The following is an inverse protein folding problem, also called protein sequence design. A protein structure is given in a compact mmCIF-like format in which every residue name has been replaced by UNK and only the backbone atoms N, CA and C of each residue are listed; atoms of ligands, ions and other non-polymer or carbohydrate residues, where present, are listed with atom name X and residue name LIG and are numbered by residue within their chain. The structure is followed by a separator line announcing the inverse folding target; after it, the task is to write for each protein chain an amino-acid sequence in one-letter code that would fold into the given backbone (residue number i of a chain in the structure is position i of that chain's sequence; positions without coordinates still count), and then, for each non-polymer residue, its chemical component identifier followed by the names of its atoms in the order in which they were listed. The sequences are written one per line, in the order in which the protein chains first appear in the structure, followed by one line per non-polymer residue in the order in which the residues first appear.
data_IF_665426682279
#
_entry.id   IF_665426682279
#
_cell.length_a   1.000
_cell.length_b   1.000
_cell.length_c   1.000
_cell.angle_alpha   90.00
_cell.angle_beta   90.00
_cell.angle_gamma   90.00
#
_symmetry.space_group_name_H-M   'P 1'
#
loop_
_entity.id
_entity.type
_entity.pdbx_description
1 polymer ?
#
# COMPACT_ATOMS: atom_id res chain seq x y z
N UNK A 1 -21.89 7.80 -4.26
CA UNK A 1 -20.61 7.90 -3.81
C UNK A 1 -20.57 9.05 -2.86
N UNK A 2 -20.85 8.47 -1.26
CA UNK A 2 -20.25 9.83 -0.56
C UNK A 2 -18.85 10.44 0.17
N UNK A 3 -17.76 8.72 0.27
CA UNK A 3 -16.66 9.03 0.45
C UNK A 3 -15.93 8.57 -0.80
N UNK A 4 -14.97 8.94 -1.64
CA UNK A 4 -14.20 8.08 -2.60
C UNK A 4 -13.57 7.29 -2.08
N UNK A 5 -12.62 8.12 -0.89
CA UNK A 5 -11.35 7.28 -0.21
C UNK A 5 -11.46 7.39 1.01
N UNK A 6 -11.42 6.29 1.43
CA UNK A 6 -11.22 5.97 2.87
C UNK A 6 -9.91 5.74 4.04
N UNK A 7 -9.00 5.99 3.15
CA UNK A 7 -7.57 6.11 3.85
C UNK A 7 -6.31 5.84 2.41
N UNK A 8 -5.19 5.21 2.76
CA UNK A 8 -4.07 4.78 2.26
C UNK A 8 -4.31 3.16 2.36
N UNK A 9 -4.44 2.61 1.29
CA UNK A 9 -4.34 0.98 1.14
C UNK A 9 -2.91 0.53 1.18
N UNK A 10 -1.67 1.46 0.41
CA UNK A 10 -0.45 0.94 0.59
C UNK A 10 0.77 1.42 0.44
N UNK A 11 1.92 1.77 0.26
CA UNK A 11 3.01 2.02 0.01
C UNK A 11 3.88 1.29 -0.59
N UNK A 12 4.40 1.11 -1.52
CA UNK A 12 5.09 0.27 -2.45
C UNK A 12 6.18 1.26 -3.18
N UNK A 13 7.10 0.66 -3.23
CA UNK A 13 8.34 1.16 -3.49
C UNK A 13 9.72 0.52 -3.61
N UNK A 14 10.42 0.56 -4.64
CA UNK A 14 11.37 -0.11 -5.52
C UNK A 14 12.66 -0.19 -4.45
N UNK A 15 13.27 -1.41 -4.53
CA UNK A 15 14.75 -0.96 -3.81
C UNK A 15 15.57 -2.52 -4.04
N UNK A 16 17.01 -2.46 -4.31
CA UNK A 16 18.20 -2.85 -4.64
C UNK A 16 17.96 -3.90 -4.12
N UNK A 17 17.71 -3.93 -2.82
CA UNK A 17 17.77 -5.40 -1.40
C UNK A 17 16.36 -5.05 -0.39
N UNK A 18 15.67 -5.88 -1.08
CA UNK A 18 13.81 -5.81 -0.32
C UNK A 18 13.97 -6.18 1.15
N UNK A 19 14.86 -7.52 0.69
CA UNK A 19 15.51 -8.11 2.30
C UNK A 19 15.84 -7.72 3.24
N UNK A 20 16.95 -6.99 2.84
CA UNK A 20 17.97 -5.90 3.81
C UNK A 20 17.44 -5.08 4.37
N UNK A 21 16.42 -4.38 3.45
CA UNK A 21 15.57 -2.92 3.43
C UNK A 21 14.62 -3.91 4.78
N UNK A 22 13.66 -5.12 4.52
CA UNK A 22 12.97 -5.21 5.53
C UNK A 22 13.63 -5.70 6.97
N UNK A 23 14.65 -6.76 7.15
CA UNK A 23 15.22 -6.33 8.06
C UNK A 23 15.51 -5.32 8.70
N UNK A 24 16.37 -4.61 8.31
CA UNK A 24 16.86 -3.14 8.57
C UNK A 24 15.81 -2.45 9.69
N UNK A 25 14.73 -2.25 8.94
CA UNK A 25 13.51 -1.59 9.61
C UNK A 25 12.88 -2.16 10.75
N UNK A 26 12.72 -3.90 10.90
CA UNK A 26 12.66 -4.76 11.91
C UNK A 26 12.89 -4.66 12.93
N UNK A 27 14.82 -5.14 12.88
CA UNK A 27 15.87 -4.66 13.69
C UNK A 27 15.74 -3.02 14.38
N UNK A 28 15.71 -2.40 13.71
CA UNK A 28 16.13 -0.75 14.14
C UNK A 28 14.71 -0.06 14.51
N UNK A 29 13.43 -0.34 13.72
CA UNK A 29 12.26 0.14 14.10
C UNK A 29 11.01 -0.49 14.35
N UNK A 30 11.42 -1.91 14.55
CA UNK A 30 10.36 -2.52 15.22
C UNK A 30 9.30 -3.03 14.32
N UNK A 31 9.61 -2.65 13.13
CA UNK A 31 8.61 -3.17 11.79
C UNK A 31 8.42 -4.73 11.71
N UNK A 32 7.10 -4.75 12.13
CA UNK A 32 6.24 -6.73 12.21
C UNK A 32 7.00 -6.94 9.97
N UNK A 33 7.63 -6.91 10.15
CA UNK A 33 8.04 -7.44 8.60
C UNK A 33 8.05 -8.85 8.35
N UNK A 34 7.08 -9.07 6.85
CA UNK A 34 7.51 -10.40 6.58
C UNK A 34 7.75 -10.34 5.18
N UNK A 35 6.82 -11.48 4.81
CA UNK A 35 7.72 -11.45 2.96
C UNK A 35 7.49 -10.97 2.32
N UNK A 36 6.00 -10.07 2.04
CA UNK A 36 5.18 -8.81 2.13
C UNK A 36 5.55 -7.52 2.80
N UNK A 37 6.13 -7.14 3.32
CA UNK A 37 6.82 -6.01 4.26
C UNK A 37 5.99 -6.00 5.55
N UNK A 38 5.36 -5.11 5.59
CA UNK A 38 4.85 -4.70 7.16
C UNK A 38 3.17 -4.11 6.70
N UNK A 39 2.63 -4.82 7.67
CA UNK A 39 0.79 -4.01 7.66
C UNK A 39 0.50 -3.55 8.58
N UNK A 40 0.53 -1.92 8.68
CA UNK A 40 -0.07 -0.91 9.73
C UNK A 40 -1.55 -1.09 9.97
N UNK A 41 -2.22 -1.87 11.09
CA UNK A 41 -3.39 -1.89 11.48
C UNK A 41 -3.50 -0.69 11.84
N UNK A 42 -5.08 0.04 11.69
CA UNK A 42 -5.65 1.17 12.28
C UNK A 42 -6.65 0.94 12.73
N UNK A 43 -7.31 1.84 13.15
CA UNK A 43 -9.33 1.90 13.54
C UNK A 43 -9.48 3.44 12.52
N UNK A 44 -10.83 3.55 11.85
CA UNK A 44 -11.12 4.58 11.50
C UNK A 44 -11.57 5.27 12.35
N UNK A 45 -12.37 6.17 11.90
CA UNK A 45 -13.12 7.34 12.62
C UNK A 45 -14.24 6.63 12.94
N UNK A 46 -14.96 5.50 12.96
CA UNK A 46 -15.90 4.76 13.18
C UNK A 46 -15.45 3.48 14.04
N UNK A 47 -14.57 3.37 14.05
CA UNK A 47 -13.66 2.22 14.87
C UNK A 47 -13.57 0.72 13.93
N UNK A 48 -13.89 1.22 12.47
CA UNK A 48 -13.55 0.12 11.58
C UNK A 48 -12.37 0.16 11.54
N UNK A 49 -11.86 -1.69 11.31
CA UNK A 49 -10.80 -2.24 11.37
C UNK A 49 -9.85 -2.14 9.87
N UNK A 50 -9.22 -0.91 9.29
CA UNK A 50 -8.25 -0.50 8.63
C UNK A 50 -7.02 -1.14 8.57
N UNK A 51 -6.35 -1.31 7.64
CA UNK A 51 -4.41 -1.51 7.01
C UNK A 51 -4.68 -0.85 6.13
N UNK A 52 -2.88 -0.54 6.04
CA UNK A 52 -2.08 0.21 5.15
C UNK A 52 -0.94 -0.58 5.35
N UNK A 53 -0.59 -1.14 4.01
CA UNK A 53 0.91 -1.23 3.46
C UNK A 53 1.78 -1.67 3.33
N UNK A 54 2.78 -1.52 4.02
CA UNK A 54 4.27 -1.03 3.25
C UNK A 54 4.76 -1.85 2.67
N UNK A 55 5.42 -1.72 1.65
CA UNK A 55 6.43 -2.91 0.77
C UNK A 55 7.73 -2.41 0.13
N UNK A 56 8.80 -3.16 0.35
CA UNK A 56 9.96 -2.68 -0.62
C UNK A 56 9.91 -3.69 -1.27
N UNK A 57 9.85 -3.41 -2.62
CA UNK A 57 9.87 -4.31 -4.04
C UNK A 57 10.86 -4.78 -4.07
N UNK A 58 11.72 -5.26 -5.92
CA UNK A 58 13.16 -5.18 -6.13
C UNK A 58 12.58 -4.25 -7.34
N UNK A 59 13.98 -3.29 -7.63
CA UNK A 59 14.13 -2.48 -8.22
C UNK A 59 13.91 -3.03 -10.18
N UNK A 60 13.91 -4.24 -10.43
CA UNK A 60 13.51 -5.24 -11.32
C UNK A 60 12.27 -5.40 -11.64
N UNK A 61 11.30 -5.18 -10.77
CA UNK A 61 9.75 -5.61 -10.62
C UNK A 61 9.22 -5.12 -12.12
N UNK A 62 8.22 -5.58 -12.47
CA UNK A 62 7.45 -5.37 -13.19
C UNK A 62 5.51 -4.80 -12.97
N UNK A 63 6.09 -4.81 -11.34
CA UNK A 63 4.60 -4.71 -10.92
C UNK A 63 3.90 -3.33 -11.04
N UNK A 64 4.34 -2.21 -11.40
CA UNK A 64 4.37 -0.60 -11.45
C UNK A 64 4.06 -0.26 -12.73
N UNK A 65 4.24 -1.44 -13.87
CA UNK A 65 4.06 -1.13 -14.90
C UNK A 65 2.60 -0.71 -15.63
N UNK A 66 2.74 0.49 -16.46
CA UNK A 66 3.24 1.25 -17.19
C UNK A 66 4.15 2.29 -16.41
N UNK A 67 4.14 2.37 -15.36
CA UNK A 67 4.79 3.12 -14.29
C UNK A 67 6.67 3.06 -14.44
N UNK A 68 7.12 4.41 -14.47
CA UNK A 68 9.14 3.91 -14.82
C UNK A 68 8.78 4.86 -12.83
N UNK A 69 8.12 4.88 -11.78
CA UNK A 69 8.03 5.87 -10.95
C UNK A 69 8.65 4.71 -9.68
N UNK A 70 9.57 5.25 -8.49
CA UNK A 70 10.21 4.49 -7.52
C UNK A 70 9.73 4.09 -6.84
N UNK A 71 7.81 4.54 -6.62
CA UNK A 71 7.06 4.04 -5.79
C UNK A 71 5.84 3.79 -6.51
N UNK A 72 4.20 3.43 -5.68
CA UNK A 72 3.67 3.33 -6.32
C UNK A 72 2.67 3.39 -4.94
N UNK A 73 1.80 4.07 -4.64
CA UNK A 73 0.28 4.08 -3.86
C UNK A 73 -0.89 3.91 -4.22
N UNK A 74 -1.35 2.88 -3.48
CA UNK A 74 -2.98 2.72 -3.77
C UNK A 74 -3.89 3.28 -2.71
N UNK A 75 -4.80 3.66 -2.71
CA UNK A 75 -6.13 3.98 -1.83
C UNK A 75 -7.18 2.69 -1.36
N UNK A 76 -7.43 2.69 0.13
CA UNK A 76 -8.86 2.78 0.35
C UNK A 76 -10.15 3.02 -0.03
N UNK A 77 -11.04 2.19 -0.69
CA UNK A 77 -12.50 3.02 -0.95
C UNK A 77 -13.29 2.44 -0.58
N UNK A 78 -14.30 3.44 -0.16
CA UNK A 78 -15.59 2.98 0.35
C UNK A 78 -16.27 1.74 -0.33
N UNK A 79 -16.58 1.30 -1.51
CA UNK A 79 -17.09 0.12 -2.43
C UNK A 79 -16.24 0.38 -4.12
N UNK A 80 -15.44 0.09 -4.54
CA UNK A 80 -14.54 -0.61 -5.26
C UNK A 80 -15.16 -0.71 -6.38
N UNK A 81 -16.43 -1.12 -6.73
CA UNK A 81 -16.91 -1.46 -7.68
C UNK A 81 -17.88 -0.73 -8.10
N UNK A 82 -18.89 0.50 -7.30
CA UNK A 82 -19.09 1.31 -7.15
C UNK A 82 -18.50 3.05 -8.11
N UNK A 83 -17.32 2.68 -7.54
CA UNK A 83 -16.09 3.44 -7.61
C UNK A 83 -16.16 3.68 -9.11
N UNK A 84 -15.64 2.20 -9.80
CA UNK A 84 -14.84 2.04 -10.63
C UNK A 84 -16.28 2.29 -12.10
N UNK A 85 -17.30 2.10 -11.52
CA UNK A 85 -18.90 2.35 -12.65
C UNK A 85 -18.63 3.97 -13.12
N UNK A 86 -18.57 4.77 -11.79
CA UNK A 86 -18.57 6.17 -12.01
C UNK A 86 -17.16 7.22 -12.48
N UNK A 87 -15.81 6.39 -12.36
CA UNK A 87 -14.80 6.47 -12.98
C UNK A 87 -14.19 6.21 -14.21
N UNK A 88 -15.36 5.06 -14.66
CA UNK A 88 -15.80 4.66 -16.58
C UNK A 88 -16.39 5.68 -17.20
N UNK A 89 -17.83 6.30 -16.24
CA UNK A 89 -18.38 7.01 -16.90
C UNK A 89 -17.83 8.98 -17.15
N UNK A 90 -16.83 9.12 -16.48
CA UNK A 90 -15.93 10.33 -16.34
C UNK A 90 -14.56 10.34 -17.64
#
# INVERSE_FOLDING_TARGET
MKKRVTGLGGFFFKTKDPDHSKNWYNKHLGLNTDQYGCTFWWKDKEGNDCSTQWSPMNNDTTYFNPSKSSFMMNFRVENLVELLKVLKEE
#
